data_IF_940192473465
#
_entry.id   IF_940192473465
#
_cell.length_a   1.000
_cell.length_b   1.000
_cell.length_c   1.000
_cell.angle_alpha   90.00
_cell.angle_beta   90.00
_cell.angle_gamma   90.00
#
_symmetry.space_group_name_H-M   'P 1'
#
loop_
_entity.id
_entity.type
_entity.pdbx_description
1 polymer ?
#
# COMPACT_ATOMS: atom_id res chain seq x y z
N UNK A 1 1.51 31.60 10.11
CA UNK A 1 1.10 30.12 10.88
C UNK A 1 2.17 29.32 9.65
N UNK A 2 2.78 28.27 10.48
CA UNK A 2 3.63 27.56 9.92
C UNK A 2 3.23 26.56 8.85
N UNK A 3 4.26 26.73 7.71
CA UNK A 3 3.10 26.05 6.51
C UNK A 3 2.99 24.57 6.67
N UNK A 4 2.06 24.07 6.49
CA UNK A 4 1.40 22.61 6.45
C UNK A 4 1.93 22.22 5.24
N UNK A 5 2.15 20.12 5.25
CA UNK A 5 2.23 19.70 3.80
C UNK A 5 1.31 18.66 3.56
N UNK A 6 1.00 18.56 2.80
CA UNK A 6 0.81 16.85 2.43
C UNK A 6 1.85 16.31 2.13
N UNK A 7 2.11 14.91 2.51
CA UNK A 7 3.02 13.71 2.16
C UNK A 7 2.58 12.68 1.59
N UNK A 8 2.37 12.49 0.53
CA UNK A 8 1.84 10.70 -0.16
C UNK A 8 3.16 10.41 0.06
N UNK A 9 2.93 8.93 0.59
CA UNK A 9 4.12 7.74 0.86
C UNK A 9 3.57 6.60 0.64
N UNK A 10 4.66 6.04 -0.54
CA UNK A 10 4.50 4.35 -0.19
C UNK A 10 6.26 3.93 0.15
N UNK A 11 5.87 2.55 0.58
CA UNK A 11 7.42 1.98 0.94
C UNK A 11 7.40 0.37 0.44
N UNK A 12 8.84 0.47 -0.27
CA UNK A 12 9.34 -1.01 -0.57
C UNK A 12 10.11 -1.75 0.05
N UNK A 13 9.29 -3.17 0.12
CA UNK A 13 10.23 -3.89 1.30
C UNK A 13 10.66 -5.29 0.76
N UNK A 14 11.42 -5.99 1.22
CA UNK A 14 12.48 -7.51 1.34
C UNK A 14 12.13 -8.06 1.95
N UNK A 15 12.05 -9.41 2.31
CA UNK A 15 12.04 -9.97 3.61
C UNK A 15 13.70 -10.13 4.47
N UNK A 16 13.40 -9.57 5.37
CA UNK A 16 14.64 -9.54 6.17
C UNK A 16 15.39 -11.31 6.52
N UNK A 17 16.00 -11.61 5.98
CA UNK A 17 16.50 -13.22 5.67
C UNK A 17 17.38 -12.96 6.98
N UNK A 18 18.25 -12.45 7.49
CA UNK A 18 19.16 -12.37 8.73
C UNK A 18 17.78 -12.98 10.50
N UNK A 19 16.65 -12.31 9.99
CA UNK A 19 15.46 -12.38 11.40
C UNK A 19 15.10 -13.67 10.79
N UNK A 20 14.82 -14.01 9.40
CA UNK A 20 13.84 -15.26 9.30
C UNK A 20 15.19 -16.76 9.51
N UNK A 21 16.33 -16.29 9.31
CA UNK A 21 17.33 -17.23 9.64
C UNK A 21 17.13 -17.91 11.39
N UNK A 22 17.43 -16.49 11.74
CA UNK A 22 17.03 -16.40 13.72
C UNK A 22 16.00 -17.06 14.23
N UNK A 23 14.63 -16.87 13.52
CA UNK A 23 13.51 -17.70 13.82
C UNK A 23 13.41 -19.04 14.08
N UNK A 24 13.47 -18.85 12.18
CA UNK A 24 13.26 -20.34 11.68
C UNK A 24 14.07 -21.38 11.24
N UNK A 25 15.36 -20.43 11.65
CA UNK A 25 16.68 -21.82 11.35
C UNK A 25 16.72 -22.51 9.85
N UNK A 26 16.19 -21.37 8.81
CA UNK A 26 16.45 -21.91 7.64
C UNK A 26 17.92 -21.08 7.09
N UNK A 27 18.58 -22.25 6.71
CA UNK A 27 19.82 -21.94 6.02
C UNK A 27 19.64 -21.66 4.68
N UNK A 28 20.74 -21.08 3.61
CA UNK A 28 21.29 -20.67 2.62
C UNK A 28 21.55 -18.97 2.10
N UNK A 29 21.68 -18.36 0.92
CA UNK A 29 21.83 -16.93 0.47
C UNK A 29 20.88 -16.69 0.74
N UNK A 30 20.85 -14.84 1.25
CA UNK A 30 19.70 -14.27 1.34
C UNK A 30 18.48 -14.17 0.66
N UNK A 31 18.47 -14.56 -0.47
CA UNK A 31 17.38 -14.69 -1.21
C UNK A 31 16.47 -15.81 -1.56
N UNK A 32 17.69 -16.97 -1.19
CA UNK A 32 16.97 -18.31 -0.96
C UNK A 32 15.99 -18.27 0.54
N UNK A 33 16.90 -17.79 1.32
CA UNK A 33 16.15 -17.86 2.92
C UNK A 33 14.88 -16.75 2.82
N UNK A 34 14.79 -15.64 1.60
CA UNK A 34 13.42 -14.88 1.77
C UNK A 34 12.41 -15.91 0.62
N UNK A 35 12.74 -16.23 -0.22
CA UNK A 35 11.72 -17.21 -1.51
C UNK A 35 11.52 -18.55 -0.22
N UNK A 36 12.10 -19.13 0.35
CA UNK A 36 12.03 -20.01 1.10
C UNK A 36 10.56 -19.68 2.29
N UNK A 37 10.76 -18.47 3.15
CA UNK A 37 10.56 -17.95 3.92
C UNK A 37 8.61 -17.39 3.05
N UNK A 38 8.94 -16.95 2.12
CA UNK A 38 7.66 -16.73 1.01
C UNK A 38 6.77 -17.54 0.82
N UNK A 39 7.36 -19.39 0.94
CA UNK A 39 6.76 -20.43 -0.21
C UNK A 39 5.92 -20.86 1.38
N UNK A 40 7.05 -20.81 2.35
CA UNK A 40 6.15 -21.53 3.97
C UNK A 40 5.11 -20.75 4.16
N UNK A 41 4.95 -19.00 4.25
CA UNK A 41 3.80 -18.39 4.63
C UNK A 41 2.92 -18.73 3.48
N UNK A 42 3.20 -18.80 2.16
CA UNK A 42 1.99 -19.40 1.24
C UNK A 42 1.06 -20.72 2.28
N UNK A 43 1.97 -21.64 2.13
CA UNK A 43 1.69 -22.89 2.81
C UNK A 43 0.45 -22.70 4.05
N UNK A 44 0.87 -21.62 4.93
CA UNK A 44 0.32 -21.58 6.00
C UNK A 44 -1.17 -20.77 6.26
N UNK A 45 -0.75 -19.95 5.34
CA UNK A 45 -1.76 -18.63 4.80
C UNK A 45 -2.37 -18.31 3.59
N UNK A 46 -2.10 -18.90 2.71
CA UNK A 46 -2.36 -18.61 0.98
C UNK A 46 -1.64 -17.55 0.54
N UNK A 47 -0.91 -16.78 1.23
CA UNK A 47 -0.40 -15.47 0.99
C UNK A 47 0.98 -15.98 1.14
N UNK A 48 2.03 -15.31 0.21
CA UNK A 48 3.37 -15.11 0.02
C UNK A 48 3.81 -13.83 1.07
N UNK A 49 2.59 -12.61 1.34
CA UNK A 49 3.01 -11.86 1.73
C UNK A 49 3.72 -12.25 3.58
N UNK A 50 4.66 -11.70 3.75
CA UNK A 50 4.96 -11.79 5.42
C UNK A 50 4.50 -11.27 6.24
N UNK A 51 4.65 -11.26 7.68
CA UNK A 51 4.21 -10.72 8.38
C UNK A 51 4.88 -9.00 8.54
N UNK A 52 4.60 -8.24 8.98
CA UNK A 52 5.63 -7.23 9.11
C UNK A 52 6.79 -7.09 9.75
N UNK A 53 7.01 -7.84 10.97
CA UNK A 53 8.42 -7.94 11.55
C UNK A 53 9.45 -8.58 10.75
N UNK A 54 8.64 -9.19 9.78
CA UNK A 54 10.06 -9.98 8.77
C UNK A 54 10.31 -9.11 7.25
N UNK A 55 9.71 -8.25 7.41
CA UNK A 55 10.03 -6.67 6.41
C UNK A 55 11.09 -6.33 6.80
N UNK A 56 11.99 -5.56 5.79
CA UNK A 56 12.61 -5.01 6.15
C UNK A 56 13.17 -3.08 4.65
N UNK A 57 13.17 -2.63 4.98
CA UNK A 57 12.58 -1.79 3.97
C UNK A 57 14.32 -1.07 2.88
N UNK A 58 13.71 -1.28 1.72
CA UNK A 58 14.35 -0.83 0.79
C UNK A 58 14.52 0.68 0.27
N UNK A 59 13.25 0.90 0.49
CA UNK A 59 12.82 2.35 -0.30
C UNK A 59 12.07 2.63 0.18
N UNK A 60 11.79 4.52 0.69
CA UNK A 60 10.19 5.25 0.59
C UNK A 60 10.24 6.43 0.00
N UNK A 61 9.26 6.55 -0.53
CA UNK A 61 8.94 7.72 -2.19
C UNK A 61 8.11 8.35 -1.78
N UNK A 62 7.99 9.28 -1.68
CA UNK A 62 7.00 10.64 -1.19
C UNK A 62 6.83 11.42 -2.56
N UNK A 63 5.83 11.74 -2.58
CA UNK A 63 5.09 13.01 -3.11
C UNK A 63 4.67 14.22 -2.28
N UNK A 64 5.40 15.23 -2.07
CA UNK A 64 5.36 16.66 -1.28
C UNK A 64 3.78 17.64 -2.01
N UNK A 65 3.26 17.58 -1.25
CA UNK A 65 2.29 18.85 -2.03
C UNK A 65 2.14 19.58 -1.08
N UNK A 66 1.78 21.15 -1.11
CA UNK A 66 0.88 22.15 0.18
C UNK A 66 -0.19 21.67 0.34
N UNK A 67 -0.80 22.44 1.51
CA UNK A 67 -1.84 22.12 2.25
C UNK A 67 -3.10 22.48 1.49
N UNK A 68 -3.17 22.73 0.29
CA UNK A 68 -4.56 22.58 -0.81
C UNK A 68 -4.02 21.70 -2.05
N UNK A 69 -3.35 20.75 -1.62
CA UNK A 69 -2.77 19.68 -2.15
C UNK A 69 -2.31 20.20 -4.09
N UNK A 70 -1.10 21.17 -4.00
CA UNK A 70 -0.38 21.72 -4.38
C UNK A 70 0.45 20.60 -4.79
N UNK A 71 0.51 19.64 -6.15
CA UNK A 71 2.57 19.43 -6.29
C UNK A 71 3.59 20.22 -6.32
N UNK A 72 4.53 19.61 -5.24
CA UNK A 72 5.53 20.52 -4.93
C UNK A 72 7.04 19.98 -5.73
N UNK A 73 7.14 18.26 -5.22
CA UNK A 73 8.21 17.36 -5.90
C UNK A 73 7.94 15.74 -5.63
N UNK A 74 8.31 15.03 -6.44
CA UNK A 74 7.80 13.60 -6.51
C UNK A 74 9.55 13.17 -5.90
N UNK A 75 10.21 12.24 -4.94
CA UNK A 75 11.20 11.88 -5.07
C UNK A 75 11.51 10.60 -3.83
N UNK A 76 12.32 9.71 -4.08
CA UNK A 76 12.92 8.56 -2.68
C UNK A 76 13.47 9.11 -1.83
N UNK A 77 13.85 8.49 -0.96
CA UNK A 77 14.28 9.25 0.33
C UNK A 77 15.38 8.20 0.38
N UNK A 78 16.77 9.28 0.26
CA UNK A 78 18.14 8.79 0.15
C UNK A 78 18.60 8.28 1.81
N UNK A 79 19.30 7.56 1.49
CA UNK A 79 20.31 7.10 2.61
C UNK A 79 21.28 5.81 2.50
N UNK A 80 22.41 5.81 3.52
CA UNK A 80 23.05 4.78 3.41
C UNK A 80 22.55 3.41 3.53
N UNK A 81 21.76 3.43 4.55
CA UNK A 81 21.43 2.41 5.10
C UNK A 81 19.75 2.32 5.32
N UNK A 82 18.96 0.89 5.60
CA UNK A 82 17.79 1.21 6.23
C UNK A 82 17.58 2.37 7.43
N UNK A 83 18.16 2.15 8.36
CA UNK A 83 18.10 3.11 9.27
C UNK A 83 18.04 4.57 9.28
N UNK A 84 18.71 4.66 8.40
CA UNK A 84 18.88 6.23 7.62
C UNK A 84 17.79 6.82 6.69
N UNK A 85 17.29 5.85 6.13
CA UNK A 85 16.23 5.78 5.18
C UNK A 85 14.76 6.31 6.03
N UNK A 86 14.98 5.48 7.44
CA UNK A 86 13.38 5.56 8.35
C UNK A 86 13.75 6.87 8.89
N UNK A 87 15.17 6.97 9.30
CA UNK A 87 15.10 8.50 10.59
C UNK A 87 15.00 9.58 9.69
N UNK A 88 15.33 9.48 8.39
CA UNK A 88 14.92 10.87 7.74
C UNK A 88 13.34 11.36 7.65
N UNK A 89 12.73 9.77 7.26
CA UNK A 89 11.33 10.02 7.27
C UNK A 89 10.50 10.09 8.57
N UNK A 90 10.72 9.71 10.00
CA UNK A 90 10.21 10.17 10.95
C UNK A 90 10.76 11.37 10.92
N UNK A 91 12.13 12.13 11.26
CA UNK A 91 12.48 13.63 11.85
C UNK A 91 11.74 14.31 11.05
N UNK A 92 11.15 14.06 9.43
CA UNK A 92 10.34 14.92 8.44
C UNK A 92 9.05 14.69 9.23
N UNK A 93 8.38 13.50 9.67
CA UNK A 93 6.99 13.77 10.60
C UNK A 93 6.89 14.58 11.52
N UNK A 94 8.70 14.04 12.36
CA UNK A 94 8.47 14.91 13.93
C UNK A 94 8.77 16.64 13.66
N UNK A 95 8.81 17.04 12.76
CA UNK A 95 9.82 18.20 12.30
C UNK A 95 8.10 18.77 12.04
N UNK A 96 7.60 18.34 10.95
CA UNK A 96 6.53 19.42 9.94
C UNK A 96 4.79 19.12 10.06
N UNK A 97 5.04 17.62 11.26
CA UNK A 97 3.74 17.31 11.91
C UNK A 97 2.69 16.64 9.90
N UNK A 98 3.12 16.84 8.87
CA UNK A 98 1.90 16.95 7.71
C UNK A 98 1.30 15.72 7.55
N UNK A 99 -0.05 16.15 6.85
CA UNK A 99 -0.73 15.53 7.02
C UNK A 99 -0.12 14.34 5.64
N UNK A 100 -0.43 13.06 6.44
CA UNK A 100 0.25 11.98 5.79
C UNK A 100 -0.93 11.40 4.69
N UNK A 101 -0.75 10.92 3.42
CA UNK A 101 -1.72 9.79 2.76
C UNK A 101 -0.78 9.01 1.84
N UNK A 102 -1.22 7.61 2.09
CA UNK A 102 -1.08 6.37 1.60
C UNK A 102 -2.30 5.38 0.74
N UNK A 103 -1.79 4.47 0.56
CA UNK A 103 -2.94 3.55 -0.30
C UNK A 103 -2.44 2.21 0.43
N UNK A 104 -3.43 1.75 1.61
CA UNK A 104 -3.12 0.70 2.85
C UNK A 104 -2.09 1.12 3.66
N UNK A 105 -1.46 2.36 3.75
CA UNK A 105 -0.19 2.50 4.79
C UNK A 105 -0.79 2.38 6.49
N UNK A 106 -1.79 2.60 6.96
CA UNK A 106 -2.43 1.58 7.86
C UNK A 106 -2.32 0.56 8.32
N UNK A 107 -2.45 -0.19 7.28
CA UNK A 107 -2.87 -1.92 7.01
C UNK A 107 -1.31 -2.86 7.43
N UNK A 108 -0.59 -1.47 6.29
CA UNK A 108 1.39 -2.03 5.90
C UNK A 108 2.37 -1.37 6.52
N UNK A 109 2.39 -0.03 5.97
CA UNK A 109 3.40 0.76 5.84
C UNK A 109 3.77 1.52 6.89
N UNK A 110 2.88 1.63 7.76
CA UNK A 110 3.67 2.74 8.88
C UNK A 110 3.53 1.54 10.08
N UNK A 111 2.45 0.59 10.18
CA UNK A 111 2.81 -0.76 11.27
C UNK A 111 4.78 -1.30 11.32
N UNK A 112 4.68 -1.14 10.34
CA UNK A 112 5.88 -1.93 9.18
C UNK A 112 7.14 -0.74 9.91
N UNK A 113 7.27 0.36 9.53
CA UNK A 113 7.91 1.60 9.78
C UNK A 113 7.88 1.61 11.30
N UNK A 114 7.05 1.81 11.70
CA UNK A 114 7.08 1.64 13.41
C UNK A 114 7.88 0.10 14.60
N UNK A 115 7.59 -0.65 13.72
CA UNK A 115 8.35 -2.15 14.01
C UNK A 115 9.79 -2.05 13.64
N UNK A 116 10.52 -1.33 12.51
CA UNK A 116 11.73 -1.21 12.08
C UNK A 116 12.23 0.24 12.64
N UNK A 117 11.82 1.10 13.20
CA UNK A 117 11.92 2.56 14.07
C UNK A 117 12.16 1.24 15.24
N UNK A 118 11.78 0.66 15.93
CA UNK A 118 11.67 0.33 17.34
C UNK A 118 13.00 -0.05 17.55
N UNK A 119 13.48 -1.40 16.63
CA UNK A 119 14.55 -2.20 16.01
C UNK A 119 15.85 -1.03 15.86
N UNK A 120 15.91 -0.08 15.81
CA UNK A 120 16.54 1.12 15.22
C UNK A 120 17.03 2.13 16.60
N UNK A 121 15.96 2.37 17.61
CA UNK A 121 15.65 3.11 18.27
C UNK A 121 15.40 4.36 17.71
N UNK A 122 14.31 4.77 17.09
CA UNK A 122 13.95 5.95 16.73
C UNK A 122 13.15 6.40 16.95
N UNK A 123 12.99 7.59 16.82
CA UNK A 123 11.71 8.70 17.45
C UNK A 123 10.70 8.62 16.99
N UNK A 124 9.99 8.33 16.91
CA UNK A 124 8.41 8.73 16.19
C UNK A 124 7.43 9.61 16.68
N UNK A 125 7.50 10.89 17.68
CA UNK A 125 7.04 11.20 19.00
C UNK A 125 5.71 12.40 18.22
N UNK A 126 5.58 13.12 17.20
CA UNK A 126 4.66 13.32 16.40
C UNK A 126 3.37 12.27 15.74
N UNK A 127 3.73 11.15 15.61
CA UNK A 127 2.68 9.76 15.23
C UNK A 127 2.19 9.57 15.84
N UNK A 128 3.03 9.82 17.37
CA UNK A 128 2.28 8.58 19.07
C UNK A 128 1.68 9.80 19.39
N UNK A 129 1.73 11.12 19.14
CA UNK A 129 1.53 12.49 20.00
C UNK A 129 -0.51 12.21 19.72
N UNK A 130 -0.90 12.01 20.82
CA UNK A 130 -2.61 12.39 20.46
C UNK A 130 -3.21 13.51 21.03
N UNK A 131 -2.61 14.44 21.45
CA UNK A 131 -2.64 15.62 22.13
C UNK A 131 -2.12 16.33 22.12
N UNK A 132 -2.15 17.62 21.38
CA UNK A 132 -1.37 19.08 21.13
C UNK A 132 -2.34 19.97 20.36
N UNK A 133 -2.43 20.82 21.30
CA UNK A 133 -3.31 22.17 20.96
C UNK A 133 -3.00 23.24 19.96
N UNK A 134 -1.78 23.27 19.91
CA UNK A 134 -1.39 23.94 18.46
C UNK A 134 -1.52 23.18 17.35
N UNK A 135 -1.05 21.77 17.17
CA UNK A 135 -1.15 21.74 16.11
C UNK A 135 -2.78 20.99 15.48
N UNK A 136 -3.73 21.23 16.71
CA UNK A 136 -5.65 20.72 16.50
C UNK A 136 -5.17 19.18 16.67
N UNK A 137 -4.26 18.42 17.31
CA UNK A 137 -4.60 17.04 17.78
C UNK A 137 -5.26 16.74 18.73
N UNK A 138 -6.19 15.73 19.08
CA UNK A 138 -6.44 15.36 20.19
C UNK A 138 -7.22 13.86 19.62
N UNK A 139 -7.85 13.29 20.59
CA UNK A 139 -7.76 11.92 20.91
C UNK A 139 -8.70 11.27 19.27
N UNK A 140 -9.78 12.06 18.82
CA UNK A 140 -9.78 11.99 17.67
C UNK A 140 -9.44 12.42 16.80
N UNK A 141 -8.28 12.88 16.39
CA UNK A 141 -8.18 13.90 15.65
C UNK A 141 -6.57 13.53 15.63
N UNK A 142 -5.86 12.66 15.20
CA UNK A 142 -4.28 12.98 15.01
C UNK A 142 -3.74 11.44 14.36
N UNK A 143 -2.46 11.36 13.76
CA UNK A 143 -2.21 10.21 12.98
C UNK A 143 -2.89 8.57 13.35
N UNK A 144 -2.97 8.12 14.08
CA UNK A 144 -3.37 6.80 14.56
C UNK A 144 -5.43 6.87 14.94
N UNK A 145 -5.90 7.89 15.03
CA UNK A 145 -7.19 8.29 14.58
C UNK A 145 -7.79 7.30 12.86
N UNK A 146 -8.12 6.40 13.16
CA UNK A 146 -8.38 5.56 11.54
C UNK A 146 -9.19 6.16 11.09
N UNK A 147 -10.46 6.87 11.80
CA UNK A 147 -11.58 7.43 11.16
C UNK A 147 -11.27 8.72 10.84
N UNK A 148 -10.42 9.38 11.25
CA UNK A 148 -10.23 11.12 10.55
C UNK A 148 -9.14 11.01 9.98
N UNK A 149 -9.42 11.54 8.23
CA UNK A 149 -8.55 11.92 7.19
C UNK A 149 -7.26 13.22 7.51
N UNK A 150 -7.61 13.85 8.96
CA UNK A 150 -7.18 15.13 8.88
C UNK A 150 -5.47 14.84 8.88
N UNK A 151 -5.05 13.96 9.90
CA UNK A 151 -3.28 13.89 10.02
C UNK A 151 -3.28 12.33 9.21
N UNK A 152 -3.84 11.76 8.99
CA UNK A 152 -3.41 10.79 8.13
C UNK A 152 -5.14 10.14 7.04
N UNK A 153 -4.98 10.56 6.16
CA UNK A 153 -5.96 9.35 5.14
C UNK A 153 -5.28 8.90 4.38
N UNK A 154 -5.76 7.37 4.66
CA UNK A 154 -5.79 6.15 3.90
C UNK A 154 -6.47 5.61 3.18
N UNK A 155 -6.12 6.28 1.58
CA UNK A 155 -7.37 5.67 0.90
C UNK A 155 -8.10 4.54 0.45
N UNK A 156 -7.19 3.62 0.85
CA UNK A 156 -7.82 2.42 1.24
C UNK A 156 -8.89 2.19 2.12
N UNK A 157 -8.69 2.41 3.45
CA UNK A 157 -9.68 2.67 4.65
C UNK A 157 -11.27 3.09 3.81
N UNK A 158 -10.70 4.41 3.43
CA UNK A 158 -11.81 5.56 2.96
C UNK A 158 -12.48 5.00 1.99
N UNK A 159 -11.88 4.58 1.04
CA UNK A 159 -12.40 4.39 -0.56
C UNK A 159 -13.76 3.23 -0.31
N UNK A 160 -12.86 2.30 0.49
CA UNK A 160 -13.37 0.52 0.74
C UNK A 160 -14.85 1.26 1.77
N UNK A 161 -14.29 2.12 2.44
CA UNK A 161 -15.69 2.50 3.46
C UNK A 161 -15.09 1.32 4.66
N UNK A 162 -14.10 1.86 5.10
CA UNK A 162 -13.43 0.97 6.22
C UNK A 162 -13.16 -0.68 6.11
N UNK A 163 -13.33 -1.24 5.11
CA UNK A 163 -13.32 -2.30 4.61
C UNK A 163 -14.80 -3.03 4.35
N UNK A 164 -15.87 -2.43 4.20
CA UNK A 164 -16.79 -2.64 3.59
C UNK A 164 -16.69 -3.27 2.44
N UNK A 165 -15.67 -3.24 1.56
CA UNK A 165 -15.63 -3.90 0.72
C UNK A 165 -14.02 -4.37 0.18
N UNK A 166 -13.55 -5.24 0.44
CA UNK A 166 -12.27 -5.73 0.12
C UNK A 166 -12.14 -6.10 -1.30
N UNK A 167 -10.61 -6.49 -1.20
CA UNK A 167 -9.90 -6.63 -2.51
C UNK A 167 -9.24 -5.90 -3.50
N UNK A 168 -9.74 -4.31 -3.09
CA UNK A 168 -9.58 -3.26 -3.56
C UNK A 168 -7.67 -3.24 -3.75
N UNK A 169 -7.23 -2.89 -5.20
CA UNK A 169 -5.98 -2.83 -5.12
C UNK A 169 -5.27 -1.88 -6.27
N UNK A 170 -4.28 -0.79 -5.78
CA UNK A 170 -4.34 0.11 -5.97
C UNK A 170 -4.08 0.14 -7.50
N UNK A 171 -3.28 -0.22 -8.06
CA UNK A 171 -3.23 -0.38 -9.60
C UNK A 171 -5.05 -1.13 -10.28
N UNK A 172 -5.83 -1.55 -9.85
CA UNK A 172 -7.04 -2.15 -10.58
C UNK A 172 -7.72 -0.95 -10.24
N UNK A 173 -7.65 -0.17 -9.18
CA UNK A 173 -8.46 1.27 -9.03
C UNK A 173 -8.02 2.07 -9.36
N UNK A 174 -6.56 2.70 -9.95
CA UNK A 174 -6.13 3.29 -11.09
C UNK A 174 -6.82 3.35 -12.58
N UNK A 175 -6.64 1.89 -12.34
CA UNK A 175 -6.88 1.53 -14.26
C UNK A 175 -8.84 2.10 -14.37
N UNK A 176 -9.33 1.89 -13.36
CA UNK A 176 -10.77 2.02 -13.43
C UNK A 176 -11.44 3.10 -13.32
N UNK A 177 -10.39 4.33 -13.20
CA UNK A 177 -9.99 5.80 -13.10
C UNK A 177 -9.70 6.53 -14.15
N UNK A 178 -8.84 5.95 -15.09
CA UNK A 178 -8.32 6.61 -16.12
C UNK A 178 -6.65 6.92 -15.49
N UNK A 179 -6.58 6.22 -14.67
CA UNK A 179 -5.25 6.37 -13.99
C UNK A 179 -4.50 5.98 -14.67
N UNK A 180 -2.55 6.13 -14.98
CA UNK A 180 -1.78 4.68 -15.61
C UNK A 180 -1.85 4.14 -14.88
N UNK A 181 -2.00 3.40 -13.83
CA UNK A 181 -2.22 2.36 -12.83
C UNK A 181 -0.26 1.59 -13.03
N UNK A 182 -0.76 0.44 -13.50
CA UNK A 182 0.79 -0.75 -13.30
C UNK A 182 1.99 0.30 -14.60
N UNK A 183 3.05 0.18 -13.93
CA UNK A 183 3.85 0.98 -14.82
C UNK A 183 5.08 -0.53 -14.52
N UNK A 184 5.10 -1.16 -15.51
CA UNK A 184 6.33 -2.25 -16.21
C UNK A 184 6.98 -3.21 -14.74
N UNK A 185 6.80 -2.67 -13.71
CA UNK A 185 7.47 -3.92 -12.36
C UNK A 185 6.35 -3.77 -11.65
N UNK A 186 6.15 -5.34 -11.18
CA UNK A 186 5.16 -5.45 -10.36
C UNK A 186 6.09 -5.57 -8.43
N UNK A 187 5.19 -5.44 -7.50
CA UNK A 187 5.53 -5.50 -6.56
C UNK A 187 6.55 -6.81 -6.02
N UNK A 188 5.98 -8.42 -6.90
CA UNK A 188 6.59 -9.88 -6.84
C UNK A 188 7.90 -9.37 -7.17
N UNK A 189 8.04 -8.46 -8.19
CA UNK A 189 9.47 -8.43 -8.77
C UNK A 189 10.50 -7.73 -7.53
N UNK A 190 10.05 -7.17 -6.80
CA UNK A 190 10.93 -6.04 -5.66
C UNK A 190 12.04 -7.13 -5.17
N UNK A 191 12.06 -8.23 -4.80
CA UNK A 191 12.77 -9.50 -4.19
C UNK A 191 14.48 -9.34 -5.34
N UNK A 192 13.68 -9.91 -6.88
CA UNK A 192 14.81 -9.99 -7.54
C UNK A 192 15.27 -8.53 -8.53
N UNK A 193 14.87 -7.64 -8.16
CA UNK A 193 15.33 -6.84 -8.33
C UNK A 193 16.71 -6.37 -7.49
N UNK A 194 16.41 -6.55 -5.94
CA UNK A 194 16.86 -6.10 -5.19
C UNK A 194 18.32 -6.75 -5.33
N UNK A 195 18.04 -8.33 -5.39
CA UNK A 195 19.07 -9.24 -5.25
C UNK A 195 20.07 -8.78 -6.40
N UNK A 196 19.48 -8.53 -7.80
CA UNK A 196 19.88 -8.24 -8.60
C UNK A 196 21.11 -7.05 -8.75
N UNK A 197 20.85 -5.86 -7.39
CA UNK A 197 21.30 -4.64 -7.37
C UNK A 197 20.62 -3.50 -7.93
N UNK A 198 19.55 -3.84 -8.35
CA UNK A 198 18.62 -3.12 -9.06
C UNK A 198 18.00 -1.32 -8.32
N UNK A 199 18.71 -1.44 -7.38
CA UNK A 199 17.56 -0.63 -6.50
C UNK A 199 17.28 0.96 -7.12
N UNK A 200 17.94 1.21 -8.04
CA UNK A 200 16.96 2.54 -9.10
C UNK A 200 15.95 2.32 -9.19
N UNK A 201 15.60 0.67 -9.96
CA UNK A 201 13.98 0.30 -10.71
C UNK A 201 13.65 0.48 -9.09
N UNK A 202 14.07 -0.11 -8.44
CA UNK A 202 12.80 -0.12 -7.28
C UNK A 202 12.45 0.99 -6.75
N UNK A 203 13.40 2.33 -6.71
CA UNK A 203 12.98 3.97 -6.06
C UNK A 203 12.18 3.96 -7.70
N UNK A 204 12.14 4.00 -8.52
CA UNK A 204 11.46 4.66 -9.79
C UNK A 204 10.20 3.96 -9.55
N UNK A 205 9.83 2.38 -9.34
CA UNK A 205 8.42 1.58 -9.31
C UNK A 205 7.94 2.68 -7.86
N UNK A 206 8.54 2.58 -6.58
CA UNK A 206 7.77 3.33 -5.66
C UNK A 206 7.67 4.75 -5.94
N UNK A 207 8.00 5.33 -6.70
CA UNK A 207 8.19 7.16 -7.23
C UNK A 207 6.40 6.83 -7.87
N UNK A 208 6.58 6.15 -8.71
CA UNK A 208 5.36 5.76 -9.35
C UNK A 208 4.24 5.83 -8.65
N UNK A 209 4.16 4.23 -8.37
CA UNK A 209 2.86 4.21 -7.07
C UNK A 209 2.77 5.20 -5.94
N UNK A 210 3.28 6.07 -5.70
CA UNK A 210 3.13 7.56 -4.78
C UNK A 210 2.68 8.49 -5.95
N UNK A 211 3.23 8.48 -6.74
CA UNK A 211 2.53 9.53 -7.90
C UNK A 211 0.91 8.55 -8.42
N UNK A 212 0.78 8.13 -8.57
CA UNK A 212 -0.52 7.17 -8.44
C UNK A 212 -1.33 7.24 -7.86
N UNK A 213 -1.05 7.10 -6.10
CA UNK A 213 -1.42 7.55 -5.19
C UNK A 213 -1.71 8.90 -4.63
N UNK A 214 -0.91 9.80 -5.13
CA UNK A 214 -1.18 10.98 -5.03
C UNK A 214 -2.36 11.55 -5.96
N UNK A 215 -2.22 11.32 -7.36
CA UNK A 215 -3.21 11.46 -8.65
C UNK A 215 -4.75 11.22 -7.93
N UNK A 216 -4.83 9.86 -7.05
CA UNK A 216 -5.90 9.06 -6.45
C UNK A 216 -6.51 10.08 -5.55
N UNK A 217 -5.76 10.54 -4.89
CA UNK A 217 -5.80 11.69 -3.48
C UNK A 217 -6.85 13.11 -4.10
N UNK A 218 -5.96 13.28 -5.15
CA UNK A 218 -6.87 14.51 -5.61
C UNK A 218 -8.06 14.03 -6.04
N UNK A 219 -8.64 12.79 -7.08
CA UNK A 219 -10.06 12.34 -7.21
C UNK A 219 -10.34 12.35 -5.88
N UNK A 220 -9.72 11.87 -5.12
CA UNK A 220 -11.04 11.66 -3.84
C UNK A 220 -11.05 13.16 -3.37
N UNK A 221 -10.63 14.36 -3.45
CA UNK A 221 -10.35 15.33 -2.65
C UNK A 221 -11.56 16.05 -3.43
N UNK A 222 -11.62 16.15 -5.20
CA UNK A 222 -12.64 16.73 -5.98
C UNK A 222 -13.85 16.02 -5.74
N UNK A 223 -14.08 14.68 -5.16
CA UNK A 223 -15.34 13.94 -5.20
C UNK A 223 -16.23 14.52 -3.88
N UNK A 224 -15.19 15.33 -2.57
CA UNK A 224 -15.68 15.49 -1.41
C UNK A 224 -15.79 17.11 -1.69
N UNK A 225 -15.97 17.84 -2.43
CA UNK A 225 -15.84 19.20 -3.05
C UNK A 225 -14.62 19.91 -2.39
N UNK A 226 -13.38 19.47 -1.99
CA UNK A 226 -12.31 20.22 -0.94
C UNK A 226 -10.96 20.56 -1.73
N UNK A 227 -11.44 20.07 -3.33
CA UNK A 227 -10.51 21.21 -4.23
C UNK A 227 -11.60 20.60 -5.39
N UNK A 228 -11.97 22.50 -6.66
CA UNK A 228 -12.55 22.76 -7.39
C UNK A 228 -12.00 22.27 -8.53
N UNK A 229 -12.80 21.84 -9.61
CA UNK A 229 -12.23 20.93 -10.77
C UNK A 229 -11.26 22.17 -11.53
N UNK A 230 -11.34 23.45 -11.46
CA UNK A 230 -10.14 24.29 -11.88
C UNK A 230 -8.74 24.03 -10.87
N UNK A 231 -8.75 23.23 -10.24
CA UNK A 231 -7.68 23.72 -8.64
C UNK A 231 -7.31 22.23 -9.54
N UNK A 232 -7.86 20.85 -9.52
CA UNK A 232 -7.64 19.90 -10.17
C UNK A 232 -6.79 19.84 -11.50
N UNK A 233 -7.48 20.43 -12.14
CA UNK A 233 -6.94 20.80 -13.67
C UNK A 233 -5.34 21.76 -13.18
N UNK A 234 -5.48 22.57 -12.99
CA UNK A 234 -4.22 23.33 -12.59
C UNK A 234 -3.16 22.21 -11.37
N UNK A 235 -3.59 21.47 -10.74
CA UNK A 235 -2.34 20.66 -10.40
C UNK A 235 -1.89 19.32 -11.32
N UNK A 236 -2.90 18.93 -11.99
CA UNK A 236 -2.49 17.99 -12.97
C UNK A 236 -1.47 18.80 -13.90
N UNK A 237 -1.45 19.86 -14.41
CA UNK A 237 -1.27 20.99 -14.94
C UNK A 237 1.04 21.26 -14.45
N UNK A 238 0.72 21.05 -13.18
CA UNK A 238 1.89 21.11 -12.76
C UNK A 238 2.79 19.98 -12.20
N UNK A 239 2.06 18.80 -12.17
CA UNK A 239 3.05 17.34 -12.43
C UNK A 239 3.21 17.47 -13.53
N UNK A 240 2.79 17.22 -14.27
CA UNK A 240 3.31 17.10 -16.11
C UNK A 240 4.27 18.04 -16.18
N UNK A 241 4.37 19.01 -16.15
CA UNK A 241 4.86 20.14 -16.20
C UNK A 241 6.55 19.41 -15.22
N UNK A 242 6.44 19.23 -14.08
CA UNK A 242 7.12 18.83 -13.07
C UNK A 242 7.98 17.62 -13.54
N UNK A 243 7.32 16.19 -13.82
CA UNK A 243 7.96 15.60 -14.76
C UNK A 243 8.56 15.62 -16.17
N UNK A 244 7.71 16.43 -16.89
CA UNK A 244 8.88 16.68 -18.00
C UNK A 244 10.05 17.43 -17.80
N UNK A 245 10.26 18.32 -16.60
CA UNK A 245 11.27 19.48 -16.38
C UNK A 245 12.76 18.57 -15.61
N UNK A 246 11.77 17.73 -14.63
CA UNK A 246 13.16 17.35 -13.53
C UNK A 246 12.84 15.54 -13.72
N UNK A 247 12.06 14.94 -14.13
CA UNK A 247 11.68 13.56 -13.81
C UNK A 247 11.83 12.63 -15.61
N UNK A 248 12.19 13.37 -16.61
CA UNK A 248 12.55 13.44 -17.60
C UNK A 248 13.39 11.96 -18.14
N UNK A 249 14.16 11.38 -17.55
CA UNK A 249 15.02 10.32 -17.20
C UNK A 249 13.92 9.11 -16.31
N UNK A 250 13.09 8.97 -16.17
CA UNK A 250 12.43 8.15 -15.84
C UNK A 250 11.38 7.41 -16.27
N UNK A 251 11.52 6.40 -16.83
CA UNK A 251 10.25 5.46 -17.37
C UNK A 251 8.99 5.95 -17.15
N UNK A 252 8.48 6.34 -16.05
CA UNK A 252 6.91 6.92 -15.31
C UNK A 252 6.73 7.90 -16.30
N UNK A 253 7.98 8.73 -16.41
CA UNK A 253 7.22 10.39 -17.19
C UNK A 253 5.81 10.68 -18.23
N UNK A 254 6.71 9.62 -19.07
CA UNK A 254 5.89 9.85 -20.41
C UNK A 254 4.23 8.82 -20.22
N UNK A 255 4.31 8.17 -19.18
CA UNK A 255 3.42 7.67 -19.07
C UNK A 255 1.86 8.65 -17.94
N UNK A 256 2.58 9.27 -17.27
CA UNK A 256 1.96 9.97 -16.79
C UNK A 256 1.42 11.01 -17.29
N UNK A 257 2.39 12.06 -18.27
CA UNK A 257 2.46 13.01 -19.23
C UNK A 257 1.27 12.59 -19.95
N UNK A 258 1.44 11.64 -20.44
CA UNK A 258 0.18 11.35 -21.48
C UNK A 258 -1.10 11.21 -20.98
N UNK A 259 -1.02 10.06 -19.81
CA UNK A 259 -2.33 10.12 -18.98
C UNK A 259 -2.88 11.67 -18.46
N UNK A 260 -2.37 12.44 -18.55
CA UNK A 260 -2.88 13.85 -17.84
C UNK A 260 -3.49 14.51 -18.79
N UNK A 261 -2.70 14.48 -19.83
CA UNK A 261 -3.30 14.72 -21.68
C UNK A 261 -4.66 14.56 -21.44
N UNK A 262 -4.82 13.00 -21.67
CA UNK A 262 -5.97 12.42 -21.74
C UNK A 262 -7.19 12.61 -20.78
N UNK A 263 -6.89 12.99 -19.66
CA UNK A 263 -7.69 13.34 -18.33
C UNK A 263 -8.32 14.79 -18.63
N UNK A 264 -7.01 15.75 -19.22
CA UNK A 264 -7.36 17.32 -19.61
C UNK A 264 -8.49 17.33 -20.66
N UNK A 265 -8.55 16.35 -21.94
CA UNK A 265 -9.07 16.32 -22.71
C UNK A 265 -10.46 15.68 -22.42
N UNK A 266 -11.21 14.86 -21.59
CA UNK A 266 -12.09 14.49 -20.50
C UNK A 266 -12.94 15.56 -20.31
N UNK A 267 -12.01 16.39 -19.38
CA UNK A 267 -12.52 17.10 -18.31
C UNK A 267 -13.62 18.77 -19.48
N UNK A 268 -12.28 18.62 -20.59
CA UNK A 268 -12.94 19.50 -21.56
C UNK A 268 -13.86 19.02 -22.78
N UNK A 269 -14.45 17.70 -22.81
CA UNK A 269 -15.30 17.18 -23.29
C UNK A 269 -14.95 16.62 -24.66
N UNK A 270 -12.92 16.48 -24.89
CA UNK A 270 -12.91 16.22 -25.82
C UNK A 270 -12.40 14.93 -26.03
N UNK A 271 -12.66 14.05 -24.67
CA UNK A 271 -12.94 12.83 -25.13
C UNK A 271 -13.99 11.87 -23.82
N UNK A 272 -14.49 10.33 -23.99
CA UNK A 272 -15.19 10.13 -23.19
C UNK A 272 -14.94 9.69 -21.88
N UNK A 273 -14.97 9.23 -21.11
CA UNK A 273 -14.65 8.79 -19.84
C UNK A 273 -14.42 7.33 -19.75
N UNK A 274 -15.51 7.00 -20.94
CA UNK A 274 -15.77 5.12 -20.94
C UNK A 274 -14.29 4.38 -21.73
N UNK A 275 -14.12 3.32 -20.40
CA UNK A 275 -13.13 2.64 -20.87
C UNK A 275 -13.30 1.92 -22.42
N UNK A 276 -12.12 2.34 -23.45
CA UNK A 276 -12.79 1.26 -24.57
C UNK A 276 -11.44 0.54 -24.68
N UNK A 277 -11.60 -0.88 -24.74
CA UNK A 277 -10.32 -1.85 -24.80
C UNK A 277 -10.38 -1.98 -26.52
N UNK A 278 -9.30 -1.84 -27.38
CA UNK A 278 -9.57 -2.37 -28.62
C UNK A 278 -9.26 -4.20 -28.73
N UNK A 279 -10.09 -4.29 -29.03
CA UNK A 279 -10.51 -6.20 -29.50
C UNK A 279 -8.96 -6.46 -30.14
N UNK A 280 -8.62 -5.58 -31.14
CA UNK A 280 -7.84 -5.93 -32.18
C UNK A 280 -6.11 -5.85 -31.47
N UNK A 281 -6.02 -4.98 -30.60
CA UNK A 281 -4.94 -5.17 -29.52
C UNK A 281 -4.54 -6.02 -28.81
N UNK A 282 -5.64 -6.45 -28.46
CA UNK A 282 -5.16 -7.98 -27.22
C UNK A 282 -5.21 -9.70 -28.11
N UNK A 283 -3.79 -9.63 -28.19
CA UNK A 283 -3.05 -10.67 -28.23
C UNK A 283 -3.17 -11.81 -27.61
N UNK A 284 -4.62 -12.27 -27.38
CA UNK A 284 -4.89 -13.13 -26.27
C UNK A 284 -4.28 -14.89 -26.83
N UNK A 285 -3.13 -15.31 -26.79
CA UNK A 285 -2.13 -16.36 -27.13
C UNK A 285 -2.50 -17.01 -26.09
N UNK A 286 -3.33 -16.85 -24.89
CA UNK A 286 -2.64 -17.92 -23.82
C UNK A 286 -4.67 -18.47 -23.85
N UNK A 287 -5.44 -18.18 -24.87
CA UNK A 287 -6.92 -18.71 -24.29
C UNK A 287 -8.02 -19.13 -25.43
N UNK A 288 -7.10 -19.39 -26.48
CA UNK A 288 -7.69 -20.56 -27.78
C UNK A 288 -7.99 -21.87 -27.15
N UNK A 289 -7.94 -22.50 -26.09
CA UNK A 289 -8.48 -23.76 -25.91
C UNK A 289 -9.75 -23.60 -24.73
N UNK A 290 -9.80 -22.53 -24.10
CA UNK A 290 -11.07 -21.79 -23.57
C UNK A 290 -12.56 -22.40 -24.49
N UNK A 291 -13.17 -23.56 -24.09
CA UNK A 291 -14.44 -23.31 -24.53
C UNK A 291 -15.25 -22.34 -24.31
N UNK A 292 -16.09 -21.81 -25.29
CA UNK A 292 -17.03 -20.85 -24.84
C UNK A 292 -18.33 -22.03 -23.52
N UNK A 293 -18.27 -21.33 -22.23
CA UNK A 293 -19.30 -22.08 -20.98
C UNK A 293 -20.62 -21.83 -21.86
N UNK A 294 -21.66 -22.61 -22.72
CA UNK A 294 -22.89 -22.68 -22.72
C UNK A 294 -23.67 -22.00 -21.60
N UNK A 295 -24.96 -21.52 -21.93
CA UNK A 295 -26.07 -20.77 -21.24
C UNK A 295 -26.53 -22.42 -19.87
N UNK A 296 -26.30 -23.19 -20.34
CA UNK A 296 -26.79 -24.78 -19.68
C UNK A 296 -25.97 -24.63 -18.69
N UNK A 297 -24.79 -24.50 -18.41
CA UNK A 297 -23.52 -24.62 -17.53
C UNK A 297 -23.29 -23.28 -16.58
N UNK A 298 -23.58 -22.22 -17.65
CA UNK A 298 -23.15 -21.25 -16.23
C UNK A 298 -25.07 -21.39 -15.42
N UNK A 299 -26.52 -22.45 -15.95
CA UNK A 299 -26.95 -21.97 -14.60
C UNK A 299 -26.72 -23.40 -13.73
N UNK A 300 -25.83 -24.40 -14.09
CA UNK A 300 -25.49 -25.47 -12.61
C UNK A 300 -24.43 -24.67 -11.69
N UNK A 301 -23.68 -24.09 -11.90
CA UNK A 301 -22.70 -23.78 -10.66
C UNK A 301 -23.08 -22.01 -10.10
N UNK A 302 -23.77 -21.40 -10.59
CA UNK A 302 -23.81 -19.93 -10.21
C UNK A 302 -25.57 -19.54 -9.35
N UNK A 303 -25.87 -20.58 -8.95
CA UNK A 303 -27.34 -20.08 -8.21
C UNK A 303 -27.52 -20.89 -6.22
N UNK A 304 -25.90 -20.47 -5.28
CA UNK A 304 -26.05 -21.32 -4.11
C UNK A 304 -25.18 -20.93 -2.78
N UNK A 305 -25.13 -19.56 -3.17
CA UNK A 305 -24.56 -18.57 -2.32
C UNK A 305 -25.55 -17.96 -0.94
N UNK A 306 -26.63 -18.30 -0.80
CA UNK A 306 -27.19 -17.89 0.47
C UNK A 306 -27.58 -18.77 1.53
N UNK A 307 -27.20 -18.79 2.96
CA UNK A 307 -28.07 -19.08 3.93
C UNK A 307 -28.47 -20.52 4.45
N UNK A 308 -27.43 -21.45 4.44
CA UNK A 308 -27.76 -22.76 5.66
C UNK A 308 -28.12 -21.94 7.16
N UNK A 309 -29.23 -22.27 7.80
CA UNK A 309 -29.79 -22.08 8.55
C UNK A 309 -29.06 -22.62 9.64
N UNK A 310 -29.10 -22.33 10.80
CA UNK A 310 -28.46 -22.63 12.17
C UNK A 310 -29.11 -23.99 12.58
N UNK A 311 -30.03 -24.66 12.17
CA UNK A 311 -30.79 -26.40 12.31
C UNK A 311 -30.40 -26.96 11.76
N UNK A 312 -29.43 -27.34 10.88
CA UNK A 312 -29.08 -28.26 9.95
C UNK A 312 -27.40 -29.09 10.72
N UNK A 313 -27.53 -28.68 11.94
CA UNK A 313 -26.11 -29.53 12.81
C UNK A 313 -26.48 -30.34 13.54
N UNK A 314 -26.25 -31.75 13.31
CA UNK A 314 -26.63 -32.82 14.34
C UNK A 314 -25.07 -32.94 14.58
N UNK A 315 -25.32 -33.29 16.28
CA UNK A 315 -23.92 -33.42 17.53
C UNK A 315 -24.05 -34.60 16.53
N UNK A 316 -21.81 -34.87 16.78
CA UNK A 316 -21.42 -36.33 16.58
C UNK A 316 -21.24 -36.49 18.09
N UNK A 317 -21.41 -37.74 18.77
CA UNK A 317 -21.13 -38.22 20.18
C UNK A 317 -19.78 -38.66 20.14
N UNK A 318 -19.17 -38.52 21.21
CA UNK A 318 -17.71 -38.63 21.37
C UNK A 318 -17.40 -39.78 21.21
N UNK A 319 -15.90 -40.05 20.35
CA UNK A 319 -15.20 -40.99 20.42
C UNK A 319 -13.63 -40.53 21.45
N UNK A 320 -13.66 -40.82 22.32
CA UNK A 320 -12.68 -41.18 24.02
C UNK A 320 -11.14 -41.50 22.82
N UNK A 321 -9.92 -41.20 23.35
CA UNK A 321 -8.92 -41.61 23.34
C UNK A 321 -8.17 -40.80 24.03
N UNK A 322 -7.46 -40.68 25.33
CA UNK A 322 -6.62 -40.46 26.29
C UNK A 322 -5.57 -40.21 25.44
N UNK A 323 -4.28 -38.95 25.93
CA UNK A 323 -3.19 -38.43 25.96
C UNK A 323 -3.42 -37.23 26.59
N UNK A 324 -2.45 -37.03 27.98
CA UNK A 324 -1.75 -35.84 28.38
C UNK A 324 -3.16 -35.10 29.89
N UNK A 325 -2.38 -35.94 31.38
CA UNK A 325 -3.11 -35.74 32.62
C UNK A 325 -1.26 -34.24 32.35
N UNK A 326 -1.91 -33.25 32.66
CA UNK A 326 -0.97 -32.35 33.52
C UNK A 326 -0.36 -32.26 34.80
N UNK A 327 0.22 -32.51 35.16
CA UNK A 327 0.77 -32.01 36.66
C UNK A 327 1.26 -30.13 36.34
N UNK A 328 0.80 -29.08 36.88
CA UNK A 328 1.28 -27.74 37.07
C UNK A 328 1.85 -27.83 38.87
N UNK A 329 3.57 -27.81 39.19
CA UNK A 329 3.68 -27.21 40.19
C UNK A 329 3.80 -25.67 40.32
N UNK A 330 3.25 -25.44 41.36
CA UNK A 330 2.92 -24.32 42.10
C UNK A 330 4.24 -23.01 42.31
N UNK A 331 3.72 -21.70 41.98
CA UNK A 331 5.14 -20.88 41.97
C UNK A 331 4.62 -19.99 43.41
N UNK A 332 5.40 -20.47 44.41
CA UNK A 332 4.68 -19.34 45.61
C UNK A 332 5.81 -18.18 45.54
N UNK A 333 4.67 -16.94 46.18
CA UNK A 333 5.58 -15.65 46.46
C UNK A 333 5.44 -15.19 47.18
N UNK A 334 6.01 -15.75 48.22
CA UNK A 334 6.52 -15.33 49.58
C UNK A 334 8.17 -15.59 49.45
N UNK A 335 9.56 -14.86 48.75
CA UNK A 335 10.31 -15.08 49.53
C UNK A 335 11.54 -14.00 48.90
N UNK A 336 11.66 -13.12 49.46
CA UNK A 336 12.49 -11.90 49.47
C UNK A 336 12.95 -11.58 48.02
#
# INVERSE_FOLDING_TARGET
MAKSYICVFDCETIPDANLIRKIYGIDGSDEDVSVQAMALQKEASGSEFLPVMFHRVVAISAVMADEYGKFLKVSTMEGKDEREIIAKFLKFINDYNPRLVSFNGRGFDLPMLMVRAMRYNLNAAAYYESENKELNKNKWENYRARYSPKFHLDLLDFISDFGSVRGLKLDTLCASLNLPGKYDVHGDQVLELYYAGELDKINEYCESDVLNTYWLFLKFELLQANILQEDYINHLNVISEFLTKNCAHRGYSEVFCSAISDELARLSGQLDYEIKVDKESLEFSEFDDVRPISKEELNRDMLGGLLKKASDLKPKEPKSKTLFEEKVPEINLDDE
#
